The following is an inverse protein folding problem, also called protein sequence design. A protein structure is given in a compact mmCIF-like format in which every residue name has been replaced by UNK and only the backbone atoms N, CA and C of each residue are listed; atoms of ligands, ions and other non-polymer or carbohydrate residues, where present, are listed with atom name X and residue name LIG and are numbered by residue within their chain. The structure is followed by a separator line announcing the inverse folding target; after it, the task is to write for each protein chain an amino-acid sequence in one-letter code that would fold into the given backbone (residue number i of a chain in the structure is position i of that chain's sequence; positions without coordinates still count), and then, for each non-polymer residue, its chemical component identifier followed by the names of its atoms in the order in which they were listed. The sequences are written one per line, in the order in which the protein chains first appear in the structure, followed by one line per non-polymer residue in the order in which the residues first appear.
data_IF_613995876207
#
_entry.id   IF_613995876207
#
_cell.length_a   1.000
_cell.length_b   1.000
_cell.length_c   1.000
_cell.angle_alpha   90.00
_cell.angle_beta   90.00
_cell.angle_gamma   90.00
#
_symmetry.space_group_name_H-M   'P 1'
#
loop_
_entity.id
_entity.type
_entity.pdbx_description
1 polymer ?
#
# COMPACT_ATOMS: atom_id res chain seq x y z
N UNK A 1 -2.01 -2.94 -13.92
CA UNK A 1 -1.95 -3.59 -12.83
C UNK A 1 -3.07 -4.77 -12.77
N UNK A 2 -2.69 -6.11 -11.94
CA UNK A 2 -3.52 -6.71 -11.40
C UNK A 2 -5.23 -6.61 -11.45
N UNK A 3 -5.62 -7.52 -11.67
CA UNK A 3 -7.53 -6.88 -12.05
C UNK A 3 -7.34 -7.49 -9.99
N UNK A 4 -6.75 -7.82 -9.70
CA UNK A 4 -7.23 -8.51 -8.14
C UNK A 4 -6.34 -6.72 -7.24
N UNK A 5 -5.43 -6.56 -8.00
CA UNK A 5 -5.69 -5.10 -7.02
C UNK A 5 -6.36 -3.73 -7.41
N UNK A 6 -7.36 -4.13 -8.57
CA UNK A 6 -8.92 -3.21 -9.11
C UNK A 6 -9.95 -3.38 -8.03
N UNK A 7 -10.06 -4.98 -8.06
CA UNK A 7 -11.34 -5.14 -7.29
C UNK A 7 -10.98 -5.12 -6.11
N UNK A 8 -9.76 -5.05 -5.07
CA UNK A 8 -9.25 -4.49 -3.44
C UNK A 8 -9.22 -2.98 -3.73
N UNK A 9 -9.71 -2.07 -4.69
CA UNK A 9 -9.64 -0.68 -4.74
C UNK A 9 -11.09 -0.64 -4.84
N UNK A 10 -11.70 -0.97 -5.61
CA UNK A 10 -13.40 -0.95 -5.05
C UNK A 10 -13.97 -1.72 -4.39
N UNK A 11 -13.35 -3.02 -3.39
CA UNK A 11 -14.08 -3.18 -2.50
C UNK A 11 -12.66 -3.53 -1.58
N UNK A 12 -12.42 -2.96 -0.79
CA UNK A 12 -10.52 -2.82 0.11
C UNK A 12 -11.53 -4.11 1.14
N UNK A 13 -10.03 -4.88 1.33
CA UNK A 13 -9.98 -5.84 2.46
C UNK A 13 -10.65 -5.44 3.49
N UNK A 14 -11.07 -6.48 3.91
CA UNK A 14 -12.22 -6.37 5.41
C UNK A 14 -11.17 -7.32 6.02
N UNK A 15 -10.47 -7.03 7.50
CA UNK A 15 -9.01 -7.94 7.77
C UNK A 15 -8.49 -8.78 6.93
N UNK A 16 -8.72 -10.20 6.95
CA UNK A 16 -8.33 -11.12 5.96
C UNK A 16 -9.14 -11.21 5.11
N UNK A 17 -9.94 -10.80 4.82
CA UNK A 17 -11.05 -11.21 4.09
C UNK A 17 -10.47 -10.33 2.33
N UNK A 18 -10.43 -10.87 1.54
CA UNK A 18 -10.52 -9.92 0.13
C UNK A 18 -11.32 -9.97 -0.72
N UNK A 19 -11.58 -9.20 -1.92
CA UNK A 19 -12.69 -9.46 -2.77
C UNK A 19 -12.30 -10.43 -3.62
N UNK A 20 -13.16 -11.52 -4.07
CA UNK A 20 -12.78 -12.45 -5.32
C UNK A 20 -13.81 -12.47 -6.03
N UNK A 21 -13.55 -13.06 -7.44
CA UNK A 21 -14.54 -12.96 -8.83
C UNK A 21 -15.20 -13.80 -8.43
N UNK A 22 -16.61 -13.93 -8.53
CA UNK A 22 -18.03 -14.61 -8.66
C UNK A 22 -18.54 -14.75 -9.87
N UNK A 23 -18.37 -14.17 -10.82
CA UNK A 23 -18.78 -13.90 -11.99
C UNK A 23 -17.80 -13.54 -13.06
N UNK A 24 -17.06 -13.93 -14.45
CA UNK A 24 -16.37 -13.36 -15.28
C UNK A 24 -16.64 -12.52 -16.45
N UNK A 25 -16.15 -11.78 -16.81
CA UNK A 25 -17.02 -11.33 -17.83
C UNK A 25 -16.95 -12.29 -19.20
N UNK A 26 -18.01 -11.95 -20.19
CA UNK A 26 -17.95 -12.99 -21.34
C UNK A 26 -18.68 -14.56 -20.73
N UNK A 27 -18.83 -15.43 -19.79
CA UNK A 27 -19.23 -15.92 -18.61
C UNK A 27 -20.51 -16.34 -19.49
N UNK A 28 -20.94 -17.73 -20.03
CA UNK A 28 -22.00 -17.67 -20.16
C UNK A 28 -23.05 -17.78 -19.53
N UNK A 29 -24.36 -17.19 -19.52
CA UNK A 29 -25.79 -16.76 -18.86
C UNK A 29 -26.47 -17.07 -19.38
N UNK A 30 -28.02 -17.51 -19.08
CA UNK A 30 -29.09 -18.00 -19.26
C UNK A 30 -29.51 -16.86 -19.95
N UNK A 31 -28.99 -15.10 -20.29
CA UNK A 31 -29.58 -14.23 -20.31
C UNK A 31 -28.57 -13.51 -21.48
N UNK A 32 -27.57 -14.34 -21.97
CA UNK A 32 -26.57 -14.36 -22.74
C UNK A 32 -25.30 -13.82 -21.65
N UNK A 33 -24.24 -14.10 -22.65
CA UNK A 33 -22.71 -13.40 -22.22
C UNK A 33 -23.03 -11.99 -21.16
N UNK A 34 -21.98 -12.12 -19.77
CA UNK A 34 -21.89 -11.42 -19.32
C UNK A 34 -21.39 -10.20 -19.82
N UNK A 35 -21.56 -9.42 -19.09
CA UNK A 35 -21.32 -7.49 -19.71
C UNK A 35 -20.21 -7.23 -18.99
N UNK A 36 -19.98 -7.82 -17.03
CA UNK A 36 -18.85 -7.27 -16.72
C UNK A 36 -18.19 -8.36 -16.00
N UNK A 37 -17.76 -8.32 -14.50
CA UNK A 37 -16.98 -8.60 -13.89
C UNK A 37 -18.07 -9.08 -11.96
N UNK A 38 -18.70 -10.22 -11.56
CA UNK A 38 -19.45 -9.54 -10.13
C UNK A 38 -18.36 -10.27 -9.09
N UNK A 39 -18.09 -9.71 -8.20
CA UNK A 39 -17.41 -9.66 -7.03
C UNK A 39 -17.74 -9.50 -6.07
N UNK A 40 -17.06 -10.20 -5.02
CA UNK A 40 -18.05 -9.49 -3.69
C UNK A 40 -16.55 -10.20 -2.45
N UNK A 41 -16.97 -10.13 -1.04
CA UNK A 41 -15.86 -11.10 -0.09
C UNK A 41 -16.51 -12.73 -0.08
N UNK A 42 -15.47 -13.62 0.21
CA UNK A 42 -15.32 -14.60 1.04
C UNK A 42 -16.54 -14.86 1.55
N UNK A 43 -17.52 -16.29 1.43
CA UNK A 43 -18.78 -16.39 1.98
C UNK A 43 -19.87 -15.78 1.73
N UNK A 44 -20.13 -15.15 0.54
CA UNK A 44 -21.20 -14.82 -0.19
C UNK A 44 -22.32 -13.85 0.44
N UNK A 45 -23.25 -14.53 0.56
CA UNK A 45 -24.32 -14.12 1.25
C UNK A 45 -24.35 -13.94 2.69
N UNK A 46 -23.35 -13.85 3.68
CA UNK A 46 -22.98 -14.25 4.99
C UNK A 46 -22.09 -13.25 4.87
N UNK A 47 -21.48 -12.51 6.25
CA UNK A 47 -20.64 -11.60 7.28
C UNK A 47 -20.51 -10.35 6.28
N UNK A 48 -19.34 -10.17 6.28
CA UNK A 48 -18.95 -8.41 5.62
C UNK A 48 -19.99 -8.07 4.07
N UNK A 49 -20.52 -9.60 3.58
CA UNK A 49 -20.77 -9.18 2.38
C UNK A 49 -22.39 -8.20 3.00
N UNK A 50 -23.02 -8.72 3.76
CA UNK A 50 -24.44 -8.69 4.22
C UNK A 50 -24.26 -6.72 4.69
N UNK A 51 -23.32 -6.41 5.74
CA UNK A 51 -22.66 -5.14 6.11
C UNK A 51 -23.28 -4.04 5.55
N UNK A 52 -23.34 -4.08 3.48
CA UNK A 52 -23.15 -3.12 2.89
C UNK A 52 -21.74 -2.09 2.43
N UNK A 53 -20.56 -2.77 2.63
CA UNK A 53 -19.20 -2.51 2.64
C UNK A 53 -19.06 -1.16 1.90
N UNK A 54 -18.25 -0.51 2.13
CA UNK A 54 -17.95 0.79 1.24
C UNK A 54 -17.19 0.44 -0.11
N UNK A 55 -17.99 0.60 -1.16
CA UNK A 55 -17.25 0.64 -2.67
C UNK A 55 -16.52 2.37 -3.18
N UNK A 56 -15.49 2.28 -3.76
CA UNK A 56 -14.62 3.08 -4.21
C UNK A 56 -14.11 2.73 -5.35
N UNK A 57 -13.89 4.51 -5.83
CA UNK A 57 -13.76 4.23 -7.63
C UNK A 57 -12.25 3.59 -8.01
N UNK A 58 -12.06 2.85 -8.97
CA UNK A 58 -11.22 2.11 -9.54
C UNK A 58 -10.12 2.81 -10.35
N UNK A 59 -10.92 4.36 -10.62
CA UNK A 59 -10.03 5.08 -11.32
C UNK A 59 -10.29 6.67 -11.51
N UNK A 60 -8.96 7.86 -11.69
CA UNK A 60 -9.92 9.01 -11.23
C UNK A 60 -10.94 9.43 -12.51
N UNK A 61 -11.53 10.59 -12.61
CA UNK A 61 -12.04 10.62 -13.65
C UNK A 61 -13.56 11.40 -13.35
N UNK A 62 -14.44 11.83 -14.18
CA UNK A 62 -15.59 12.39 -13.74
C UNK A 62 -16.61 11.63 -13.64
N UNK A 63 -17.29 11.64 -12.59
CA UNK A 63 -18.74 11.03 -12.20
C UNK A 63 -19.41 11.76 -13.37
N UNK A 64 -20.35 10.72 -14.11
CA UNK A 64 -21.11 11.17 -15.62
C UNK A 64 -22.85 10.84 -15.09
N UNK A 65 -22.96 9.68 -13.75
CA UNK A 65 -24.03 8.86 -13.93
C UNK A 65 -24.39 8.50 -12.64
N UNK A 66 -25.55 8.75 -11.44
CA UNK A 66 -25.28 8.38 -10.26
C UNK A 66 -26.98 7.80 -10.41
N UNK A 67 -27.44 6.53 -9.88
CA UNK A 67 -28.68 5.92 -9.50
C UNK A 67 -29.42 4.94 -10.65
N UNK A 68 -30.35 5.30 -11.11
CA UNK A 68 -31.59 4.41 -11.61
C UNK A 68 -31.44 3.00 -11.14
N UNK A 69 -32.17 1.93 -11.58
CA UNK A 69 -32.79 1.08 -11.36
C UNK A 69 -31.78 0.09 -10.89
N UNK A 70 -30.43 0.35 -10.88
CA UNK A 70 -29.33 -0.94 -10.42
C UNK A 70 -28.43 -0.39 -9.82
N UNK A 71 -28.88 0.71 -9.11
CA UNK A 71 -27.78 1.85 -8.17
C UNK A 71 -26.74 1.75 -8.77
N UNK A 72 -26.37 2.85 -10.46
CA UNK A 72 -24.91 2.61 -11.21
C UNK A 72 -24.53 3.51 -10.83
N UNK A 73 -23.22 3.72 -10.82
CA UNK A 73 -22.13 4.66 -10.42
C UNK A 73 -21.51 4.61 -11.99
N UNK A 74 -21.29 5.76 -12.91
CA UNK A 74 -20.77 5.83 -13.89
C UNK A 74 -19.39 6.86 -13.95
N UNK A 75 -18.26 7.02 -14.07
CA UNK A 75 -16.95 7.50 -13.95
C UNK A 75 -16.44 7.73 -15.43
N UNK A 76 -15.98 8.48 -15.97
CA UNK A 76 -15.39 8.80 -17.44
C UNK A 76 -14.22 8.85 -17.11
N UNK A 77 -12.74 8.34 -17.53
CA UNK A 77 -11.22 8.49 -17.54
C UNK A 77 -11.07 9.28 -18.31
N UNK A 78 -9.75 10.21 -18.43
CA UNK A 78 -9.20 10.73 -19.01
C UNK A 78 -9.05 10.46 -20.41
N UNK A 79 -9.10 8.80 -20.83
CA UNK A 79 -9.00 8.76 -21.91
C UNK A 79 -10.76 8.31 -22.87
N UNK A 80 -11.62 8.54 -22.02
CA UNK A 80 -12.59 8.72 -22.10
C UNK A 80 -13.41 7.29 -22.14
N UNK A 81 -13.00 6.50 -21.22
CA UNK A 81 -13.48 5.53 -20.98
C UNK A 81 -14.61 5.46 -20.29
N UNK A 82 -15.98 4.68 -19.98
CA UNK A 82 -16.80 4.65 -19.12
C UNK A 82 -16.51 3.39 -18.07
N UNK A 83 -16.60 3.70 -16.97
CA UNK A 83 -16.25 2.49 -16.09
C UNK A 83 -17.47 2.85 -14.98
N UNK A 84 -18.19 1.86 -15.02
CA UNK A 84 -19.73 1.58 -14.73
C UNK A 84 -19.68 0.56 -13.04
N UNK A 85 -20.38 0.73 -12.23
CA UNK A 85 -20.33 -0.08 -10.74
C UNK A 85 -21.91 -0.26 -10.70
N UNK A 86 -22.04 -1.20 -10.84
CA UNK A 86 -23.80 -1.70 -10.35
C UNK A 86 -24.10 -2.18 -9.02
N UNK A 87 -25.25 -2.76 -8.34
CA UNK A 87 -26.06 -3.21 -8.16
C UNK A 87 -25.51 -2.65 -6.30
N UNK A 88 -24.88 -1.01 -6.33
CA UNK A 88 -25.16 -0.05 -5.03
C UNK A 88 -26.18 -0.22 -4.03
N UNK A 89 -25.88 -0.54 -2.94
CA UNK A 89 -27.16 -0.28 -1.87
C UNK A 89 -27.01 1.71 -1.98
N UNK A 90 -26.19 2.00 -1.80
CA UNK A 90 -26.16 3.56 -1.76
C UNK A 90 -25.23 4.23 -2.35
N UNK A 91 -25.33 5.72 -3.24
CA UNK A 91 -24.38 6.33 -3.60
C UNK A 91 -23.63 7.38 -3.06
N UNK A 92 -22.59 8.11 -2.67
CA UNK A 92 -22.24 8.97 -2.11
C UNK A 92 -21.74 10.34 -2.93
N UNK A 93 -21.83 10.00 -4.06
CA UNK A 93 -20.86 11.28 -4.96
C UNK A 93 -22.40 11.33 -6.16
N UNK A 94 -22.08 12.32 -7.01
CA UNK A 94 -23.24 13.60 -7.90
C UNK A 94 -22.39 13.78 -8.69
N UNK A 95 -23.46 13.39 -10.33
CA UNK A 95 -22.89 13.87 -11.43
C UNK A 95 -22.03 15.33 -11.30
N UNK A 96 -21.07 14.94 -12.31
CA UNK A 96 -19.98 16.16 -12.09
C UNK A 96 -19.12 16.25 -11.22
N UNK A 97 -19.30 15.39 -10.24
CA UNK A 97 -18.43 15.68 -9.00
C UNK A 97 -17.02 14.56 -9.67
N UNK A 98 -15.63 15.30 -9.75
CA UNK A 98 -14.82 14.82 -9.71
C UNK A 98 -14.14 13.69 -8.56
N UNK A 99 -13.89 12.39 -8.73
CA UNK A 99 -13.18 11.47 -7.95
C UNK A 99 -11.71 11.01 -8.44
N UNK A 100 -11.29 10.48 -6.99
CA UNK A 100 -9.64 9.96 -7.38
C UNK A 100 -10.05 8.81 -7.37
N UNK A 101 -8.56 8.07 -7.58
CA UNK A 101 -8.77 6.45 -7.39
C UNK A 101 -8.74 6.22 -5.76
N UNK A 102 -9.64 5.26 -5.64
CA UNK A 102 -9.76 5.10 -3.87
C UNK A 102 -10.83 6.10 -3.22
N UNK A 103 -11.50 6.74 -3.67
CA UNK A 103 -12.50 7.75 -3.10
C UNK A 103 -13.68 6.95 -2.97
N UNK A 104 -14.28 7.22 -1.83
CA UNK A 104 -15.89 6.43 -1.40
C UNK A 104 -16.71 6.88 -2.24
N UNK A 105 -17.45 6.27 -3.27
CA UNK A 105 -18.60 6.41 -4.13
C UNK A 105 -19.70 5.52 -3.94
N UNK A 106 -19.77 4.88 -2.77
CA UNK A 106 -20.69 3.99 -2.92
C UNK A 106 -20.84 3.34 -1.43
N UNK A 107 -22.23 2.51 -1.27
CA UNK A 107 -21.95 0.91 -0.47
C UNK A 107 -22.47 0.27 -1.60
N UNK A 108 -22.09 -1.36 -1.20
CA UNK A 108 -22.14 -2.87 -2.13
C UNK A 108 -23.64 -2.86 -1.87
N UNK A 109 -24.32 -3.31 -2.73
CA UNK A 109 -25.60 -3.64 -2.65
C UNK A 109 -26.14 -5.08 -3.32
N UNK A 110 -27.57 -5.67 -3.55
CA UNK A 110 -28.33 -6.39 -4.88
C UNK A 110 -29.22 -5.56 -5.39
N UNK A 111 -28.99 -4.40 -5.65
CA UNK A 111 -29.84 -3.37 -6.69
C UNK A 111 -30.31 -4.22 -7.99
N UNK A 112 -31.25 -4.18 -8.31
CA UNK A 112 -31.90 -4.41 -9.40
C UNK A 112 -33.47 -3.67 -9.92
N UNK A 113 -33.84 -3.63 -10.82
CA UNK A 113 -35.15 -3.23 -11.53
C UNK A 113 -36.16 -3.76 -11.08
N UNK A 114 -36.29 -4.35 -10.01
CA UNK A 114 -37.44 -5.30 -9.31
C UNK A 114 -37.26 -4.96 -7.45
N UNK A 115 -35.69 -4.18 -7.37
CA UNK A 115 -36.02 -3.85 -6.07
C UNK A 115 -34.21 -3.89 -5.55
N UNK A 116 -34.25 -3.30 -3.93
CA UNK A 116 -32.83 -3.03 -3.47
C UNK A 116 -32.47 -4.54 -3.25
N UNK A 117 -32.87 -5.01 -3.52
CA UNK A 117 -32.38 -6.78 -2.65
C UNK A 117 -32.40 -7.76 -3.82
N UNK A 118 -32.98 -7.49 -5.05
CA UNK A 118 -32.78 -8.40 -6.21
C UNK A 118 -31.87 -9.70 -6.50
N UNK A 119 -30.50 -9.04 -6.13
CA UNK A 119 -29.73 -9.84 -6.91
C UNK A 119 -28.36 -10.15 -5.36
N UNK A 120 -27.88 -11.04 -5.41
CA UNK A 120 -27.28 -11.57 -4.23
C UNK A 120 -25.99 -10.17 -3.87
N UNK A 121 -25.65 -9.72 -2.51
CA UNK A 121 -24.88 -8.27 -2.53
C UNK A 121 -23.78 -9.29 -3.46
N UNK A 122 -23.58 -8.17 -4.11
CA UNK A 122 -21.48 -8.34 -4.91
C UNK A 122 -21.93 -6.45 -5.64
N UNK A 123 -20.44 -6.32 -6.06
CA UNK A 123 -19.77 -5.39 -7.32
C UNK A 123 -20.11 -5.83 -7.98
N UNK A 124 -20.98 -5.63 -9.55
CA UNK A 124 -21.32 -5.95 -10.98
C UNK A 124 -20.14 -4.26 -11.28
N UNK A 125 -18.77 -4.94 -12.13
CA UNK A 125 -18.47 -4.13 -12.24
C UNK A 125 -18.41 -4.50 -14.32
N UNK A 126 -18.46 -2.82 -14.77
CA UNK A 126 -18.43 -3.44 -16.41
C UNK A 126 -17.75 -2.02 -16.86
N UNK A 127 -17.07 -2.53 -17.95
CA UNK A 127 -16.26 -0.99 -18.63
C UNK A 127 -16.59 -1.36 -20.40
N UNK A 128 -17.01 0.32 -20.67
CA UNK A 128 -17.09 0.57 -22.22
C UNK A 128 -15.81 1.66 -22.58
N UNK A 129 -15.37 1.39 -23.90
CA UNK A 129 -14.56 2.51 -24.61
C UNK A 129 -14.87 3.96 -24.90
N UNK A 130 -14.31 4.37 -25.40
CA UNK A 130 -14.30 6.01 -25.20
C UNK A 130 -15.42 6.30 -26.89
N UNK A 131 -15.93 5.20 -27.64
CA UNK A 131 -16.86 4.77 -28.60
C UNK A 131 -18.03 4.12 -27.77
N UNK A 132 -18.12 3.61 -26.66
CA UNK A 132 -19.25 3.36 -26.30
C UNK A 132 -19.19 1.48 -26.07
N UNK A 133 -18.56 0.69 -27.05
CA UNK A 133 -18.41 -0.15 -27.31
C UNK A 133 -17.83 -1.34 -25.86
N UNK A 134 -18.38 -2.51 -25.54
CA UNK A 134 -18.38 -3.12 -24.21
C UNK A 134 -16.59 -3.69 -24.29
N UNK A 135 -16.04 -3.23 -22.97
CA UNK A 135 -14.67 -3.62 -23.22
C UNK A 135 -14.72 -4.53 -21.53
N UNK A 136 -14.00 -5.50 -21.94
CA UNK A 136 -13.61 -6.64 -20.83
C UNK A 136 -12.48 -5.98 -19.68
N UNK A 137 -12.71 -5.56 -18.45
CA UNK A 137 -12.42 -5.23 -17.10
C UNK A 137 -10.84 -5.93 -16.46
N UNK A 138 -11.36 -7.64 -16.96
CA UNK A 138 -10.10 -7.91 -16.78
C UNK A 138 -8.91 -7.98 -17.53
N UNK A 139 -9.05 -7.73 -18.43
CA UNK A 139 -7.93 -7.88 -19.60
C UNK A 139 -7.76 -6.52 -20.13
N UNK A 140 -8.47 -5.25 -19.88
CA UNK A 140 -8.27 -4.11 -19.91
C UNK A 140 -7.22 -3.85 -18.92
N UNK A 141 -7.27 -4.07 -17.53
CA UNK A 141 -6.73 -3.52 -16.07
C UNK A 141 -5.43 -4.33 -16.42
N UNK A 142 -5.34 -5.62 -16.56
CA UNK A 142 -4.03 -6.31 -17.06
C UNK A 142 -3.30 -5.45 -18.13
N UNK A 143 -3.35 -5.19 -19.18
CA UNK A 143 -3.05 -4.73 -20.16
C UNK A 143 -2.87 -3.24 -20.38
N UNK A 144 -3.23 -2.84 -19.40
CA UNK A 144 -3.14 -1.06 -19.45
C UNK A 144 -1.95 -0.80 -19.12
N UNK A 145 -0.92 -0.23 -20.30
CA UNK A 145 0.69 0.23 -19.45
C UNK A 145 0.33 0.84 -18.38
N UNK A 146 1.79 0.92 -17.46
CA UNK A 146 1.72 1.95 -16.47
C UNK A 146 2.02 2.74 -17.25
N UNK A 147 1.38 4.04 -16.79
CA UNK A 147 1.26 5.02 -17.29
C UNK A 147 2.82 5.91 -18.25
N UNK A 148 3.10 6.00 -19.24
CA UNK A 148 4.41 6.21 -19.41
C UNK A 148 4.56 7.77 -19.35
N UNK A 149 5.78 7.98 -18.17
CA UNK A 149 6.21 9.30 -17.48
C UNK A 149 5.67 10.32 -18.52
N UNK A 150 4.24 11.23 -19.00
CA UNK A 150 4.30 12.49 -19.65
C UNK A 150 3.73 13.52 -18.43
N UNK A 151 4.99 13.61 -17.37
CA UNK A 151 5.22 14.75 -16.77
C UNK A 151 3.65 14.88 -15.65
N UNK A 152 2.79 14.07 -15.58
CA UNK A 152 1.60 14.33 -14.40
C UNK A 152 2.13 13.13 -14.01
N UNK A 153 2.95 13.09 -12.51
CA UNK A 153 3.06 12.43 -11.31
C UNK A 153 2.00 11.25 -10.37
N UNK A 154 1.68 10.40 -10.64
CA UNK A 154 1.46 9.33 -9.68
C UNK A 154 2.21 8.50 -8.81
N UNK A 155 1.44 8.53 -7.59
CA UNK A 155 2.43 7.78 -6.42
C UNK A 155 1.56 6.52 -6.41
N UNK A 156 3.26 5.36 -6.17
CA UNK A 156 2.27 4.51 -6.06
C UNK A 156 1.53 3.55 -4.62
N UNK A 157 1.19 2.47 -4.52
CA UNK A 157 0.60 1.12 -3.82
C UNK A 157 0.29 1.93 -2.37
N UNK A 158 -0.48 2.05 -1.46
CA UNK A 158 -0.87 1.92 -0.46
C UNK A 158 -0.86 0.59 0.26
N UNK A 159 0.62 -0.30 0.43
CA UNK A 159 0.55 -1.17 1.53
C UNK A 159 -0.58 -0.86 2.67
N UNK A 160 -1.34 -1.75 3.76
CA UNK A 160 -2.03 -1.69 4.81
C UNK A 160 -1.41 -0.21 5.79
N UNK A 161 -1.55 0.61 5.46
CA UNK A 161 -1.20 2.11 6.75
C UNK A 161 -2.82 2.64 7.15
N UNK A 162 -2.48 2.53 8.59
CA UNK A 162 -3.70 3.13 9.25
C UNK A 162 -3.72 4.65 8.50
N UNK A 163 -4.95 5.07 8.43
CA UNK A 163 -5.31 6.38 8.06
C UNK A 163 -4.18 7.07 8.49
N UNK A 164 -3.39 7.79 7.26
CA UNK A 164 -2.96 9.10 8.10
C UNK A 164 -3.50 10.20 8.12
N UNK A 165 -2.89 10.06 9.55
CA UNK A 165 -3.95 11.45 10.61
C UNK A 165 -4.00 12.99 9.78
N UNK A 166 -5.11 13.19 9.99
CA UNK A 166 -5.48 14.65 9.21
C UNK A 166 -4.19 15.75 10.26
N UNK A 167 -3.32 15.69 10.12
CA UNK A 167 -2.13 16.54 10.99
C UNK A 167 -2.22 18.21 10.46
N UNK A 168 -3.01 19.22 11.82
CA UNK A 168 -2.91 20.73 11.47
C UNK A 168 -2.87 21.09 12.96
N UNK A 169 -3.22 22.27 12.43
CA UNK A 169 -2.70 23.20 14.18
C UNK A 169 -3.87 22.75 15.25
N UNK A 170 -3.23 22.59 16.14
CA UNK A 170 -3.90 22.02 17.62
C UNK A 170 -3.68 20.23 17.77
N UNK A 171 -3.18 19.79 16.57
CA UNK A 171 -2.78 18.65 16.42
C UNK A 171 -1.94 18.08 17.29
N UNK A 172 -2.03 17.02 18.38
CA UNK A 172 -0.64 16.93 19.10
C UNK A 172 -0.70 15.12 18.77
N UNK A 173 0.47 14.38 19.79
CA UNK A 173 1.07 13.31 20.01
C UNK A 173 1.81 12.91 18.84
N UNK A 174 2.20 11.73 18.99
CA UNK A 174 3.13 10.60 18.33
C UNK A 174 3.33 11.20 16.86
N UNK A 175 2.45 10.83 16.10
CA UNK A 175 1.97 11.52 14.52
C UNK A 175 2.67 12.98 14.43
N UNK A 176 2.61 13.38 15.25
CA UNK A 176 3.19 15.22 14.74
C UNK A 176 4.27 14.86 15.33
N UNK A 177 5.08 14.18 16.02
CA UNK A 177 6.50 13.90 16.69
C UNK A 177 6.92 13.61 15.44
N UNK A 178 6.50 12.26 14.79
CA UNK A 178 6.88 11.92 13.76
C UNK A 178 6.81 12.70 12.21
N UNK A 179 6.38 13.38 11.97
CA UNK A 179 5.93 14.52 11.34
C UNK A 179 7.30 15.62 11.33
N UNK A 180 7.17 16.28 12.49
CA UNK A 180 8.60 17.29 12.87
C UNK A 180 10.15 16.34 12.88
N UNK A 181 10.05 14.85 13.14
CA UNK A 181 11.21 14.14 12.62
C UNK A 181 11.43 14.31 11.26
N UNK A 182 10.46 13.81 10.87
CA UNK A 182 10.34 13.75 9.11
C UNK A 182 10.64 15.04 8.58
N UNK A 183 10.01 15.99 8.59
CA UNK A 183 10.61 17.52 7.79
C UNK A 183 11.76 18.02 8.70
N UNK A 184 12.07 17.83 9.47
CA UNK A 184 13.89 18.18 9.72
C UNK A 184 14.80 16.78 9.23
N UNK A 185 14.50 15.90 8.74
CA UNK A 185 15.11 14.99 7.94
C UNK A 185 15.47 15.52 6.70
N UNK A 186 14.06 15.80 6.09
CA UNK A 186 13.96 16.44 5.01
C UNK A 186 14.95 17.89 5.13
N UNK A 187 15.46 18.43 5.95
CA UNK A 187 15.86 20.11 5.85
C UNK A 187 14.55 20.70 5.91
N UNK A 188 13.60 20.94 6.06
CA UNK A 188 12.80 21.22 5.87
C UNK A 188 12.65 22.24 7.53
N UNK A 189 12.39 23.56 7.60
CA UNK A 189 12.15 24.24 8.28
C UNK A 189 11.36 25.31 8.00
N UNK A 190 11.23 25.68 9.69
CA UNK A 190 10.22 27.07 9.69
C UNK A 190 10.43 28.24 9.25
N UNK A 191 9.25 29.14 8.93
CA UNK A 191 9.73 30.08 8.07
C UNK A 191 10.84 31.34 7.80
N UNK A 192 11.37 30.91 9.44
CA UNK A 192 13.01 31.63 9.49
C UNK A 192 14.18 30.46 9.88
N UNK A 193 13.87 29.62 8.77
CA UNK A 193 14.71 28.36 8.35
C UNK A 193 15.19 27.86 10.42
N UNK A 194 14.61 27.64 10.99
CA UNK A 194 14.90 26.91 11.88
C UNK A 194 14.53 25.70 12.01
N UNK A 195 15.22 24.61 12.63
CA UNK A 195 14.93 23.12 12.94
C UNK A 195 13.56 23.37 13.71
N UNK A 196 12.86 22.03 13.49
CA UNK A 196 11.71 22.38 14.27
C UNK A 196 11.85 21.65 15.67
N UNK A 197 11.18 21.30 16.74
CA UNK A 197 11.42 21.06 18.23
C UNK A 197 10.19 19.20 17.42
N UNK A 198 10.82 18.40 18.39
CA UNK A 198 9.86 17.20 17.87
C UNK A 198 9.34 16.83 19.23
N UNK A 199 8.47 17.64 19.58
CA UNK A 199 7.67 17.80 20.69
C UNK A 199 6.43 16.99 20.91
N UNK A 200 5.48 17.05 19.45
CA UNK A 200 4.33 16.15 19.11
C UNK A 200 3.80 17.50 19.50
N UNK A 201 3.60 18.37 19.44
CA UNK A 201 2.57 19.72 19.11
C UNK A 201 2.78 20.09 17.75
N UNK A 202 1.34 20.58 17.26
CA UNK A 202 1.64 21.35 15.82
C UNK A 202 0.95 22.63 16.53
N UNK A 203 1.71 23.13 16.24
CA UNK A 203 1.78 24.71 16.51
C UNK A 203 2.32 25.71 15.53
N UNK A 204 2.95 26.80 14.98
CA UNK A 204 2.66 27.71 14.54
C UNK A 204 4.01 27.38 13.26
N UNK A 205 4.97 27.03 14.06
CA UNK A 205 6.35 26.52 13.68
C UNK A 205 6.32 25.00 12.79
N UNK A 206 5.31 24.11 13.39
CA UNK A 206 5.03 23.08 12.25
C UNK A 206 4.89 23.52 11.49
N UNK A 207 3.45 24.28 11.41
CA UNK A 207 2.61 24.68 10.64
C UNK A 207 3.22 25.07 9.34
N UNK A 208 4.55 26.48 9.56
CA UNK A 208 4.99 26.99 8.42
C UNK A 208 5.61 25.96 8.11
N UNK A 209 6.48 24.85 8.41
CA UNK A 209 7.44 23.98 7.68
C UNK A 209 6.64 23.32 7.10
N UNK A 210 5.42 22.86 7.34
CA UNK A 210 4.27 22.44 6.29
C UNK A 210 4.05 22.94 5.14
N UNK A 211 3.41 24.29 5.48
CA UNK A 211 3.68 25.78 4.40
C UNK A 211 4.75 25.39 3.49
N UNK A 212 5.82 25.31 3.88
CA UNK A 212 6.93 25.78 3.27
C UNK A 212 7.36 24.48 2.50
N UNK A 213 7.38 23.16 3.00
CA UNK A 213 7.27 21.60 2.22
C UNK A 213 6.26 21.93 1.35
N UNK A 214 4.94 22.44 1.70
CA UNK A 214 3.92 22.36 0.25
C UNK A 214 4.37 23.11 -0.67
N UNK A 215 4.88 24.80 -0.50
CA UNK A 215 4.97 25.83 -1.34
C UNK A 215 6.64 24.56 -2.39
N UNK A 216 7.30 24.30 -1.82
CA UNK A 216 8.77 23.89 -2.79
C UNK A 216 8.25 22.18 -3.30
N UNK A 217 6.83 22.22 -3.18
CA UNK A 217 6.54 20.88 -4.05
C UNK A 217 5.52 20.64 -4.51
N UNK A 218 5.12 22.25 -5.02
CA UNK A 218 3.98 22.24 -5.78
C UNK A 218 2.70 22.11 -5.14
N UNK A 219 2.56 21.78 -3.90
CA UNK A 219 1.25 21.27 -3.43
C UNK A 219 0.77 23.21 -2.49
N UNK A 220 -0.89 22.92 -2.64
CA UNK A 220 -1.77 24.14 -1.96
C UNK A 220 -0.51 24.00 -0.37
N UNK A 221 -0.36 25.20 -0.25
CA UNK A 221 0.44 25.82 1.45
C UNK A 221 -0.80 25.89 1.70
N UNK A 222 -1.74 24.86 2.61
CA UNK A 222 -2.99 25.22 3.68
C UNK A 222 -2.58 25.06 4.97
N UNK A 223 -0.98 24.44 5.45
CA UNK A 223 -0.44 24.11 6.98
C UNK A 223 -1.08 22.70 7.19
N UNK A 224 -1.74 21.94 6.27
CA UNK A 224 -2.40 20.94 6.49
C UNK A 224 -1.39 19.66 5.98
N UNK A 225 -1.42 18.74 7.26
CA UNK A 225 -1.53 17.02 6.30
C UNK A 225 -2.15 16.16 6.22
N UNK A 226 -2.54 16.35 4.72
CA UNK A 226 -3.58 15.51 4.30
C UNK A 226 -3.15 14.60 3.71
N UNK A 227 -3.39 13.73 2.75
CA UNK A 227 -3.03 12.51 1.86
C UNK A 227 -2.39 12.83 1.10
N UNK A 228 -2.58 14.15 0.35
CA UNK A 228 -1.42 14.85 -0.55
C UNK A 228 0.01 14.85 -0.20
N UNK A 229 0.46 15.78 1.10
CA UNK A 229 0.93 16.08 1.65
C UNK A 229 1.68 14.92 2.23
N UNK A 230 1.08 14.19 2.71
CA UNK A 230 1.75 13.20 3.63
C UNK A 230 2.41 11.74 2.60
N UNK A 231 1.64 11.84 1.15
CA UNK A 231 2.28 11.00 -0.20
C UNK A 231 3.77 11.50 -0.62
N UNK A 232 3.59 13.53 -0.74
CA UNK A 232 4.82 14.12 -1.49
C UNK A 232 5.74 13.93 -0.20
N UNK A 233 5.54 13.78 1.30
CA UNK A 233 6.44 13.55 2.47
C UNK A 233 7.10 11.99 2.56
N UNK A 234 6.22 11.21 1.65
CA UNK A 234 6.55 10.08 1.63
C UNK A 234 7.71 9.75 0.41
N UNK A 235 7.58 10.59 -0.90
CA UNK A 235 7.96 10.23 -2.49
C UNK A 235 9.27 11.44 -2.12
N UNK A 236 9.31 12.17 -1.28
CA UNK A 236 10.50 12.89 -0.78
C UNK A 236 11.55 11.90 0.08
N UNK A 237 11.39 11.48 1.09
CA UNK A 237 12.22 10.63 1.97
C UNK A 237 12.71 9.53 1.05
N UNK A 238 11.70 9.13 -0.03
CA UNK A 238 12.13 7.63 -0.79
C UNK A 238 13.46 8.07 -1.81
N UNK A 239 13.46 9.49 -2.46
CA UNK A 239 14.40 9.74 -3.07
C UNK A 239 15.55 9.55 -2.35
N UNK A 240 15.55 10.50 -0.87
CA UNK A 240 16.52 10.81 -0.13
C UNK A 240 17.73 9.41 0.53
N UNK A 241 16.63 8.23 0.27
CA UNK A 241 17.14 6.95 0.84
C UNK A 241 18.11 6.17 0.10
N UNK A 242 19.00 6.11 -0.16
CA UNK A 242 20.20 4.90 -0.45
C UNK A 242 19.66 3.39 -0.91
N UNK A 243 19.56 3.49 -2.37
CA UNK A 243 19.56 1.96 -2.32
C UNK A 243 20.27 0.80 -2.26
N UNK A 244 19.11 -0.29 -1.55
CA UNK A 244 19.73 -1.68 -1.32
C UNK A 244 21.16 -1.94 -2.26
N UNK A 245 21.29 -1.78 -3.35
CA UNK A 245 22.16 -1.95 -4.06
C UNK A 245 23.08 -0.58 -4.56
N UNK A 246 23.23 0.33 -3.59
CA UNK A 246 24.29 1.21 -3.55
C UNK A 246 25.12 0.89 -2.43
N UNK A 247 26.58 0.88 -2.54
CA UNK A 247 27.32 0.38 -1.41
C UNK A 247 27.19 1.95 0.15
N UNK A 248 26.43 3.13 -0.36
CA UNK A 248 26.00 4.00 0.54
C UNK A 248 24.82 3.33 1.67
N UNK A 249 24.77 2.34 1.28
CA UNK A 249 23.39 1.70 1.85
C UNK A 249 23.40 0.73 2.75
N UNK A 250 22.98 1.17 4.54
CA UNK A 250 23.67 0.27 5.34
C UNK A 250 23.20 -1.34 5.35
N UNK A 251 22.19 -1.96 4.48
CA UNK A 251 21.70 -2.60 4.21
C UNK A 251 22.43 -2.99 2.56
N UNK A 252 23.78 -2.71 2.55
CA UNK A 252 24.44 -3.60 1.15
C UNK A 252 24.60 -4.88 1.38
N UNK A 253 25.85 -4.71 2.61
CA UNK A 253 26.75 -5.94 3.00
C UNK A 253 25.56 -7.39 2.45
N UNK A 254 24.68 -6.97 3.06
CA UNK A 254 23.23 -8.18 3.13
C UNK A 254 22.81 -8.23 1.44
N UNK A 255 22.65 -7.20 1.23
CA UNK A 255 21.94 -7.24 -0.25
C UNK A 255 23.15 -8.06 -1.16
N UNK A 256 24.44 -8.14 -1.10
CA UNK A 256 25.46 -8.41 -1.66
C UNK A 256 25.44 -10.26 -1.53
N UNK A 257 24.97 -10.31 -0.19
CA UNK A 257 24.77 -11.65 -0.32
C UNK A 257 23.50 -12.24 -1.04
N UNK A 258 22.83 -11.56 -0.36
CA UNK A 258 21.15 -12.41 -1.14
C UNK A 258 21.50 -12.17 -2.33
N UNK A 259 22.53 -11.44 -3.24
CA UNK A 259 22.31 -11.26 -4.58
C UNK A 259 23.03 -12.96 -5.24
N UNK A 260 24.25 -12.71 -4.70
CA UNK A 260 25.21 -13.80 -4.55
C UNK A 260 24.46 -15.20 -4.31
N UNK A 261 23.40 -14.93 -3.78
CA UNK A 261 22.50 -16.43 -3.58
C UNK A 261 22.09 -16.71 -4.41
N UNK A 262 20.52 -15.76 -4.72
CA UNK A 262 19.92 -15.81 -6.26
C UNK A 262 20.75 -16.09 -7.59
N UNK A 263 22.10 -15.53 -7.98
CA UNK A 263 22.63 -15.75 -8.87
C UNK A 263 23.43 -17.06 -9.04
N UNK A 264 23.53 -17.63 -7.79
CA UNK A 264 23.94 -18.94 -7.91
C UNK A 264 22.67 -20.05 -8.12
N UNK A 265 21.47 -19.48 -7.64
CA UNK A 265 19.91 -20.41 -7.71
C UNK A 265 19.87 -20.05 -9.05
N UNK A 266 20.16 -19.13 -9.59
CA UNK A 266 19.54 -18.79 -11.41
C UNK A 266 20.60 -20.08 -12.10
N UNK A 267 21.95 -19.84 -12.02
CA UNK A 267 22.77 -21.14 -12.07
C UNK A 267 22.66 -22.02 -12.63
N UNK A 268 22.14 -22.83 -11.35
CA UNK A 268 21.81 -24.10 -10.31
C UNK A 268 20.42 -24.52 -11.50
N UNK A 269 19.38 -23.84 -12.09
CA UNK A 269 18.31 -23.82 -12.75
C UNK A 269 18.66 -23.09 -14.08
N UNK A 270 19.75 -23.46 -14.46
CA UNK A 270 20.22 -22.58 -15.95
C UNK A 270 19.73 -21.44 -16.48
N UNK A 271 19.34 -20.38 -15.75
CA UNK A 271 19.13 -19.27 -15.40
C UNK A 271 20.26 -17.92 -15.74
N UNK A 272 20.28 -17.33 -16.95
CA UNK A 272 21.33 -15.94 -16.34
C UNK A 272 20.44 -14.55 -15.35
N UNK A 273 21.25 -14.42 -14.68
CA UNK A 273 20.38 -13.45 -14.03
C UNK A 273 19.84 -12.49 -14.38
N UNK A 274 18.88 -11.52 -13.95
CA UNK A 274 18.13 -10.94 -14.71
C UNK A 274 17.50 -9.54 -13.66
N UNK A 275 16.86 -9.16 -14.38
CA UNK A 275 16.18 -7.47 -13.12
C UNK A 275 15.54 -8.21 -11.83
N UNK A 276 14.61 -9.42 -12.69
CA UNK A 276 14.12 -9.86 -11.39
C UNK A 276 14.51 -10.92 -10.40
N UNK A 277 15.95 -11.05 -10.57
CA UNK A 277 17.17 -12.03 -9.67
C UNK A 277 17.13 -10.64 -8.99
N UNK A 278 17.66 -9.47 -9.05
CA UNK A 278 18.26 -8.27 -8.18
C UNK A 278 17.01 -8.12 -7.71
N UNK A 279 15.61 -7.90 -7.99
CA UNK A 279 14.32 -7.51 -6.88
C UNK A 279 14.04 -8.60 -5.84
N UNK A 280 14.25 -9.94 -5.92
CA UNK A 280 14.54 -11.34 -5.40
C UNK A 280 15.32 -10.75 -4.47
N UNK A 281 16.67 -10.57 -4.83
CA UNK A 281 17.97 -10.40 -3.63
C UNK A 281 17.59 -8.90 -3.11
N UNK A 282 16.91 -7.88 -3.65
CA UNK A 282 16.35 -7.00 -2.26
C UNK A 282 15.53 -7.27 -1.78
N UNK A 283 14.35 -8.22 -1.67
CA UNK A 283 13.36 -8.50 -1.19
C UNK A 283 14.21 -9.36 0.11
N UNK A 284 14.56 -10.40 -0.38
CA UNK A 284 15.30 -11.57 0.41
C UNK A 284 16.29 -10.64 1.64
N UNK A 285 17.15 -9.62 1.32
CA UNK A 285 17.76 -8.25 2.03
C UNK A 285 16.73 -7.87 3.21
N UNK A 286 15.37 -7.19 2.70
CA UNK A 286 14.53 -6.83 3.63
C UNK A 286 14.11 -8.38 4.94
N UNK A 287 13.77 -9.38 4.10
CA UNK A 287 12.97 -10.54 5.20
C UNK A 287 14.06 -10.82 5.85
N UNK A 288 15.19 -10.93 5.28
CA UNK A 288 16.56 -11.42 6.48
C UNK A 288 16.65 -10.49 7.73
N UNK A 289 16.71 -8.93 7.25
CA UNK A 289 16.51 -8.12 8.67
C UNK A 289 15.59 -8.67 9.43
N UNK A 290 14.58 -8.62 8.74
CA UNK A 290 13.22 -8.50 9.74
C UNK A 290 13.22 -9.78 10.42
N UNK A 291 13.77 -11.07 9.74
CA UNK A 291 13.71 -12.28 10.95
C UNK A 291 15.31 -12.09 11.65
N UNK A 292 15.91 -11.17 11.57
CA UNK A 292 17.07 -11.13 12.60
C UNK A 292 18.41 -11.89 12.14
N UNK A 293 18.51 -11.70 10.70
CA UNK A 293 19.57 -12.21 10.31
C UNK A 293 20.60 -10.86 10.19
N UNK A 294 21.51 -11.26 10.36
CA UNK A 294 22.86 -10.37 10.11
C UNK A 294 23.50 -10.58 9.30
N UNK A 295 23.13 -11.51 8.31
CA UNK A 295 23.92 -11.86 7.62
C UNK A 295 22.90 -13.02 6.67
N UNK A 296 23.27 -13.72 5.20
CA UNK A 296 22.86 -14.36 4.11
C UNK A 296 24.07 -15.33 3.87
N UNK A 297 24.10 -16.59 4.57
CA UNK A 297 25.36 -18.05 4.56
C UNK A 297 24.63 -18.34 3.19
N UNK A 298 23.32 -18.61 3.16
CA UNK A 298 22.60 -19.24 1.52
C UNK A 298 21.55 -18.75 1.36
N UNK A 299 21.19 -19.14 0.31
CA UNK A 299 19.69 -18.96 -0.33
C UNK A 299 18.97 -20.33 -0.72
N UNK A 300 18.06 -20.69 -0.78
CA UNK A 300 17.26 -21.94 -1.39
C UNK A 300 16.29 -21.65 -1.56
N UNK A 301 15.74 -22.34 -3.08
CA UNK A 301 14.26 -22.28 -3.56
C UNK A 301 13.11 -23.57 -3.35
N UNK A 302 12.02 -23.07 -2.97
CA UNK A 302 11.18 -24.41 -2.30
C UNK A 302 10.91 -25.40 -3.55
N UNK A 303 10.29 -26.52 -3.33
CA UNK A 303 10.44 -27.38 -4.36
C UNK A 303 9.34 -26.74 -5.36
N UNK A 304 8.10 -26.03 -4.92
CA UNK A 304 7.25 -25.82 -6.30
C UNK A 304 7.58 -24.52 -6.61
N UNK A 305 8.44 -23.51 -6.03
CA UNK A 305 9.70 -22.76 -6.73
C UNK A 305 8.16 -21.40 -6.04
N UNK A 306 7.42 -21.10 -5.25
CA UNK A 306 6.81 -20.24 -4.78
C UNK A 306 7.55 -19.53 -3.77
N UNK A 307 8.02 -20.25 -3.10
CA UNK A 307 9.45 -19.36 -1.70
C UNK A 307 10.61 -19.39 -2.11
N UNK A 308 11.02 -18.38 -1.49
CA UNK A 308 12.42 -18.26 -1.56
C UNK A 308 13.29 -18.31 -0.01
N UNK A 309 14.12 -18.76 0.21
CA UNK A 309 14.10 -18.83 1.94
C UNK A 309 15.97 -18.29 1.78
N UNK A 310 15.94 -17.80 2.79
CA UNK A 310 17.48 -16.65 2.72
C UNK A 310 17.88 -17.27 4.43
N UNK A 311 18.59 -18.41 4.09
CA UNK A 311 19.42 -18.68 5.74
C UNK A 311 20.74 -18.30 5.81
N UNK A 312 20.84 -18.44 7.55
CA UNK A 312 22.35 -17.78 8.43
C UNK A 312 22.05 -19.28 9.04
N UNK A 313 23.81 -19.73 8.93
CA UNK A 313 24.11 -21.06 9.82
C UNK A 313 24.04 -22.14 9.10
N UNK A 314 24.62 -23.31 9.49
CA UNK A 314 24.60 -24.73 8.92
C UNK A 314 23.10 -25.23 8.57
N UNK A 315 22.74 -25.82 7.80
CA UNK A 315 22.14 -25.94 7.13
C UNK A 315 21.45 -27.55 7.70
N UNK A 316 21.61 -28.21 8.39
CA UNK A 316 21.28 -29.61 9.21
C UNK A 316 21.81 -28.55 10.91
N UNK A 317 21.87 -27.45 10.96
CA UNK A 317 21.53 -26.71 12.38
C UNK A 317 20.36 -26.50 12.94
N UNK A 318 20.08 -26.74 14.31
CA UNK A 318 18.97 -26.36 15.20
C UNK A 318 18.57 -25.06 15.40
N UNK A 319 20.16 -24.19 14.86
CA UNK A 319 19.92 -22.64 15.47
C UNK A 319 20.51 -21.95 14.35
N UNK A 320 20.10 -22.70 12.95
CA UNK A 320 20.07 -22.06 12.10
C UNK A 320 18.57 -20.80 11.75
N UNK A 321 19.36 -19.51 11.44
CA UNK A 321 17.74 -18.48 11.29
C UNK A 321 17.65 -18.39 9.84
N UNK A 322 16.31 -18.50 9.55
CA UNK A 322 15.74 -18.62 8.42
C UNK A 322 14.68 -17.65 8.39
N UNK A 323 14.75 -16.45 6.98
CA UNK A 323 13.75 -15.78 6.42
C UNK A 323 13.03 -16.29 5.07
N UNK A 324 11.87 -15.57 4.86
CA UNK A 324 11.51 -16.19 3.54
C UNK A 324 10.37 -15.24 2.64
N UNK A 325 10.20 -15.27 1.53
CA UNK A 325 9.84 -14.61 0.69
C UNK A 325 8.68 -15.40 -0.16
N UNK A 326 7.76 -14.92 -0.86
CA UNK A 326 7.02 -15.37 -1.89
C UNK A 326 7.91 -14.83 -2.90
N UNK A 327 8.28 -16.01 -3.81
CA UNK A 327 9.03 -15.66 -5.31
C UNK A 327 8.35 -14.75 -6.19
N UNK A 328 7.37 -14.74 -6.61
CA UNK A 328 6.51 -14.04 -7.38
C UNK A 328 6.71 -12.31 -7.03
N UNK A 329 6.16 -12.50 -5.74
CA UNK A 329 5.90 -11.17 -5.26
C UNK A 329 7.65 -10.24 -4.78
N UNK A 330 8.38 -10.97 -4.47
CA UNK A 330 9.46 -10.25 -4.37
C UNK A 330 10.40 -9.98 -5.58
N UNK A 331 10.03 -11.27 -6.80
CA UNK A 331 10.81 -10.16 -8.14
C UNK A 331 9.90 -9.36 -8.57
N UNK A 332 8.41 -9.10 -8.26
CA UNK A 332 7.72 -8.12 -8.72
C UNK A 332 8.14 -6.75 -8.06
N UNK A 333 8.62 -6.70 -6.89
CA UNK A 333 9.10 -5.67 -5.65
C UNK A 333 10.47 -4.87 -6.11
N UNK A 334 10.04 -3.70 -6.60
CA UNK A 334 11.06 -2.75 -6.51
C UNK A 334 12.05 -2.88 -5.89
N UNK A 335 13.47 -2.46 -5.96
CA UNK A 335 14.89 -2.27 -5.33
C UNK A 335 14.54 -1.06 -4.88
N UNK A 336 14.27 0.22 -5.26
CA UNK A 336 13.32 1.55 -4.39
C UNK A 336 12.70 0.73 -3.03
N UNK A 337 11.76 0.27 -3.52
CA UNK A 337 10.78 -0.34 -2.40
C UNK A 337 11.17 -0.87 -1.45
N UNK A 338 11.97 -1.94 -1.84
CA UNK A 338 13.11 -2.67 -0.19
C UNK A 338 13.82 -2.09 0.30
N UNK A 339 14.56 -0.65 -0.24
CA UNK A 339 15.69 -0.11 0.79
C UNK A 339 15.08 0.40 1.11
N UNK A 340 13.34 1.38 0.97
CA UNK A 340 12.61 1.99 1.56
C UNK A 340 12.30 1.00 2.88
N UNK A 341 11.51 -0.42 2.53
CA UNK A 341 11.25 -1.25 3.70
C UNK A 341 12.56 -1.69 4.77
N UNK A 342 13.45 -1.88 4.54
CA UNK A 342 14.61 -1.70 5.04
C UNK A 342 14.87 -1.10 6.27
N UNK A 343 14.90 0.35 5.87
CA UNK A 343 14.97 1.59 6.90
C UNK A 343 13.67 1.49 7.85
N UNK A 344 12.35 0.93 7.48
CA UNK A 344 11.30 1.07 8.24
C UNK A 344 11.29 -0.46 9.42
N UNK A 345 12.11 -0.93 8.92
CA UNK A 345 12.28 -2.04 10.05
C UNK A 345 13.35 -1.41 10.71
N UNK A 346 14.77 -0.73 10.42
CA UNK A 346 15.27 -0.23 11.17
C UNK A 346 14.62 0.25 12.06
N UNK A 347 14.16 1.93 11.96
CA UNK A 347 13.34 2.39 12.90
C UNK A 347 12.33 2.12 13.55
N UNK A 348 11.63 0.67 13.23
CA UNK A 348 10.84 0.23 14.41
C UNK A 348 11.60 -0.75 15.11
N UNK A 349 12.39 -1.18 15.28
CA UNK A 349 13.72 -1.79 15.52
C UNK A 349 13.72 -1.01 16.48
N UNK A 350 14.71 0.08 16.64
CA UNK A 350 15.14 1.35 17.29
C UNK A 350 14.29 1.47 18.30
N UNK A 351 13.07 1.70 17.95
CA UNK A 351 11.71 2.64 19.12
C UNK A 351 11.33 1.43 19.89
N UNK A 352 11.24 0.27 19.66
CA UNK A 352 10.76 -0.87 20.32
C UNK A 352 12.29 -0.97 21.61
N UNK A 353 13.11 -0.63 21.09
CA UNK A 353 14.58 -1.04 22.06
C UNK A 353 14.26 0.19 23.24
N UNK A 354 14.00 1.41 22.55
CA UNK A 354 13.49 3.07 23.21
C UNK A 354 12.49 2.45 24.43
N UNK A 355 11.45 1.78 23.46
CA UNK A 355 10.19 1.66 25.07
C UNK A 355 10.65 0.60 25.83
N UNK A 356 11.54 -0.05 25.65
CA UNK A 356 11.66 -1.33 26.24
C UNK A 356 12.65 -0.99 27.44
N UNK A 357 13.58 0.09 26.99
CA UNK A 357 14.37 0.87 28.01
C UNK A 357 13.75 1.49 29.00
N UNK A 358 13.13 2.40 28.76
CA UNK A 358 12.16 3.16 29.24
C UNK A 358 11.32 2.45 30.29
N UNK A 359 10.75 1.01 29.84
CA UNK A 359 10.01 0.35 30.86
C UNK A 359 10.58 -0.11 32.30
N UNK A 360 11.84 -0.73 31.41
CA UNK A 360 12.78 -1.46 33.06
C UNK A 360 13.43 -0.19 33.58
N UNK A 361 13.82 1.14 32.73
CA UNK A 361 14.02 2.47 33.72
C UNK A 361 12.81 2.40 34.56
N UNK A 362 11.64 2.71 34.76
CA UNK A 362 10.64 3.10 35.35
C UNK A 362 10.35 1.70 36.48
N UNK A 363 10.55 0.52 35.44
CA UNK A 363 10.20 -0.27 36.76
C UNK A 363 11.45 -0.81 37.91
N UNK A 364 12.54 0.12 37.58
CA UNK A 364 13.93 0.09 38.38
C UNK A 364 13.52 1.32 39.23
N UNK A 365 12.93 2.44 38.98
CA UNK A 365 12.44 3.75 40.19
C UNK A 365 11.15 2.56 41.09
N UNK A 366 10.70 1.80 40.62
CA UNK A 366 9.15 1.61 41.37
C UNK A 366 9.65 0.69 42.18
N UNK A 367 11.04 0.06 42.38
CA UNK A 367 11.67 -0.75 43.48
C UNK A 367 11.41 -0.05 45.01
N UNK A 368 10.33 -0.21 45.54
CA UNK A 368 10.48 0.10 47.36
C UNK A 368 11.64 0.18 47.74
N UNK A 369 12.41 1.31 48.41
CA UNK A 369 13.00 1.27 49.35
C UNK A 369 13.33 -0.08 50.72
N UNK A 370 14.01 -0.69 50.72
CA UNK A 370 14.02 -1.61 51.83
C UNK A 370 13.61 -0.60 53.29
N UNK A 371 12.59 -1.05 53.80
CA UNK A 371 12.65 -0.02 54.95
C UNK A 371 13.74 -0.41 56.16
N UNK A 372 14.49 1.20 56.20
CA UNK A 372 15.78 1.01 57.58
C UNK A 372 14.65 0.23 58.84
N UNK A 373 14.99 -0.34 59.44
CA UNK A 373 14.13 -1.20 60.76
C UNK A 373 15.09 -0.43 61.84
N UNK A 374 14.26 0.43 62.73
CA UNK A 374 14.86 0.08 63.88
C UNK A 374 15.05 -1.09 65.01
#
# INVERSE_FOLDING_TARGET
MPYQDVMNVILPRQGHQSAHITGHYGEHRAKGPHGGSDFNYEGGQAGVNLTHPSVHSPIAGEVTFVGGQYGTIKIRDAEGNSHEILHTQSQSVKVGQHVEVGDEIGRMGGRGPDGATQYAQHVHYQMKDAHGHPVNPETFWRNRPAPSVGAHSAPASSTHQAKAPLLRDGSTGTDVQALQERLNALGIHDAKGRPLSPDGHFGEHTREAVENFQRTHGLKPDGIVGRHTAEALQHQQARDVPRLDSPAHPGHEIYKQAREGVHRLDAQHQRSPDEGSERLAASLTVAARQGGLHRIDRVELSADADRVYAMQGEPQSPFKQVAEVDTQRAMATPIEQSSQAWHQVAQQGHAQAEQQQQQAQQQQAARPVPGAGP
#
